data_IF_676022387262
#
_entry.id   IF_676022387262
#
_cell.length_a   1.000
_cell.length_b   1.000
_cell.length_c   1.000
_cell.angle_alpha   90.00
_cell.angle_beta   90.00
_cell.angle_gamma   90.00
#
_symmetry.space_group_name_H-M   'P 1'
#
loop_
_entity.id
_entity.type
_entity.pdbx_description
1 polymer ?
#
# COMPACT_ATOMS: atom_id res chain seq x y z
N UNK A 1 -1.80 12.41 15.30
CA UNK A 1 -3.17 11.75 15.68
C UNK A 1 -3.65 11.24 13.94
N UNK A 2 -4.22 12.26 13.43
CA UNK A 2 -4.67 11.83 12.18
C UNK A 2 -3.82 11.29 11.22
N UNK A 3 -2.13 11.93 11.18
CA UNK A 3 -1.25 11.30 10.34
C UNK A 3 -0.96 9.94 10.88
N UNK A 4 -0.79 9.61 12.29
CA UNK A 4 -0.60 8.26 12.52
C UNK A 4 -1.49 7.41 12.19
N UNK A 5 -2.97 7.37 12.03
CA UNK A 5 -3.95 6.85 11.47
C UNK A 5 -3.64 6.51 10.20
N UNK A 6 -3.61 7.41 9.26
CA UNK A 6 -3.29 7.19 7.86
C UNK A 6 -1.77 6.62 7.81
N UNK A 7 -0.82 6.79 8.44
CA UNK A 7 0.57 6.04 8.52
C UNK A 7 0.07 4.28 9.25
N UNK A 8 -0.69 4.35 9.96
CA UNK A 8 -1.07 2.55 10.05
C UNK A 8 -2.19 2.06 8.95
N UNK A 9 -2.95 3.12 8.64
CA UNK A 9 -3.40 2.65 7.20
C UNK A 9 -2.62 1.82 6.28
N UNK A 10 -1.98 2.93 5.77
CA UNK A 10 -1.09 2.51 4.82
C UNK A 10 -0.07 1.51 5.18
N UNK A 11 0.40 0.86 6.49
CA UNK A 11 1.17 0.22 6.92
C UNK A 11 0.15 -1.44 6.79
N UNK A 12 -1.36 -1.39 7.14
CA UNK A 12 -1.81 -2.37 6.40
C UNK A 12 -2.41 -2.79 5.54
N UNK A 13 -1.88 -1.58 4.97
CA UNK A 13 -2.64 -1.39 3.05
C UNK A 13 -1.28 -2.25 2.28
N UNK A 14 0.06 -1.61 2.98
CA UNK A 14 1.26 -2.52 2.02
C UNK A 14 0.84 -4.54 2.51
N UNK A 15 0.99 -4.61 3.86
CA UNK A 15 1.12 -6.11 4.09
C UNK A 15 -0.37 -6.72 3.29
N UNK A 16 -1.25 -6.33 3.25
CA UNK A 16 -2.70 -6.86 2.16
C UNK A 16 -2.15 -6.97 0.70
N UNK A 17 -1.70 -5.66 0.18
CA UNK A 17 -0.94 -5.71 -1.16
C UNK A 17 -0.04 -6.76 -0.93
N UNK A 18 0.84 -6.60 0.34
CA UNK A 18 2.03 -7.84 -0.47
C UNK A 18 1.26 -9.33 -0.90
N UNK A 19 0.68 -9.63 0.43
CA UNK A 19 0.29 -11.37 0.48
C UNK A 19 -0.82 -10.94 -0.87
N UNK A 20 -1.42 -10.09 -1.15
CA UNK A 20 -2.39 -10.34 -2.45
C UNK A 20 -1.52 -10.28 -3.76
N UNK A 21 -0.35 -9.42 -4.08
CA UNK A 21 0.97 -9.64 -4.90
C UNK A 21 1.42 -11.24 -5.15
N UNK A 22 1.23 -11.74 -3.68
CA UNK A 22 2.17 -13.36 -4.03
C UNK A 22 0.71 -14.05 -3.92
N UNK A 23 -0.35 -13.91 -3.29
CA UNK A 23 -1.25 -14.68 -3.65
C UNK A 23 -1.98 -15.13 -5.49
N UNK A 24 -1.81 -13.79 -6.00
CA UNK A 24 -2.22 -13.87 -7.93
C UNK A 24 -0.80 -14.16 -8.66
N UNK A 25 0.53 -14.12 -7.60
CA UNK A 25 1.45 -14.33 -8.36
C UNK A 25 1.77 -13.32 -9.77
N UNK A 26 1.70 -11.80 -9.08
CA UNK A 26 1.43 -10.96 -9.62
C UNK A 26 2.74 -10.77 -9.94
N UNK A 27 3.81 -10.72 -9.49
CA UNK A 27 5.22 -10.48 -10.12
C UNK A 27 5.84 -11.34 -11.02
N UNK A 28 5.06 -12.38 -11.24
CA UNK A 28 5.30 -13.11 -13.01
C UNK A 28 4.79 -12.10 -13.96
N UNK A 29 5.66 -12.43 -15.29
CA UNK A 29 6.87 -13.05 -15.57
C UNK A 29 8.25 -11.92 -14.66
N UNK A 30 7.55 -10.46 -14.68
CA UNK A 30 8.64 -9.68 -14.18
C UNK A 30 7.82 -8.99 -12.92
N UNK A 31 9.10 -8.94 -12.17
CA UNK A 31 8.31 -7.77 -10.68
C UNK A 31 7.77 -6.62 -11.47
N UNK A 32 8.07 -6.26 -12.23
CA UNK A 32 7.69 -4.83 -12.77
C UNK A 32 5.86 -4.44 -12.88
N UNK A 33 5.56 -6.14 -12.98
CA UNK A 33 4.04 -6.07 -13.05
C UNK A 33 3.38 -5.53 -11.62
N UNK A 34 3.78 -6.47 -10.28
CA UNK A 34 3.98 -6.15 -9.34
C UNK A 34 3.96 -4.92 -8.49
N UNK A 35 5.16 -3.83 -9.04
CA UNK A 35 5.27 -3.06 -8.86
C UNK A 35 4.19 -1.99 -9.12
N UNK A 36 4.03 -2.32 -10.73
CA UNK A 36 3.52 -1.08 -11.11
C UNK A 36 1.87 -1.01 -10.22
N UNK A 37 1.00 -2.49 -10.26
CA UNK A 37 -0.43 -2.45 -9.89
C UNK A 37 -0.37 -2.22 -7.85
N UNK A 38 1.22 -2.25 -7.22
CA UNK A 38 1.23 -1.98 -6.27
C UNK A 38 0.75 -0.34 -6.10
N UNK A 39 1.68 0.21 -7.12
CA UNK A 39 1.84 1.40 -6.85
C UNK A 39 0.23 2.18 -7.54
N UNK A 40 -0.30 1.64 -8.25
CA UNK A 40 -1.98 1.72 -8.78
C UNK A 40 -3.09 2.01 -7.47
N UNK A 41 -3.05 0.81 -6.74
CA UNK A 41 -3.70 0.31 -5.57
C UNK A 41 -3.29 1.46 -5.01
N UNK A 42 -1.98 2.06 -4.33
CA UNK A 42 -1.76 3.10 -3.40
C UNK A 42 -2.24 4.29 -4.11
N UNK A 43 -2.27 4.94 -4.87
CA UNK A 43 -2.97 5.88 -5.70
C UNK A 43 -4.40 5.87 -5.85
N UNK A 44 -5.04 4.57 -6.53
CA UNK A 44 -6.49 4.34 -5.91
C UNK A 44 -6.89 4.67 -4.55
N UNK A 45 -6.04 4.35 -3.34
CA UNK A 45 -6.66 3.84 -2.11
C UNK A 45 -6.59 5.69 -1.57
N UNK A 46 -5.54 6.70 -2.07
CA UNK A 46 -5.55 7.60 -1.88
C UNK A 46 -6.34 8.86 -1.87
N UNK A 47 -7.12 8.26 -3.47
CA UNK A 47 -8.29 8.88 -3.97
C UNK A 47 -9.18 9.04 -3.60
N UNK A 48 -9.80 7.29 -3.17
CA UNK A 48 -10.90 7.27 -2.40
C UNK A 48 -10.73 7.28 -1.03
N UNK A 49 -9.88 7.48 -0.35
CA UNK A 49 -9.52 7.99 0.82
C UNK A 49 -9.81 9.24 1.08
N UNK A 50 -9.63 10.53 -0.45
CA UNK A 50 -9.89 11.64 -0.89
C UNK A 50 -11.06 11.91 -0.72
N UNK A 51 -12.10 11.10 -1.22
CA UNK A 51 -13.42 11.37 -1.59
C UNK A 51 -14.33 11.20 -0.51
N UNK A 52 -13.78 10.27 0.41
CA UNK A 52 -14.39 9.61 1.38
C UNK A 52 -14.48 10.70 2.87
N UNK A 53 -13.05 11.44 2.72
CA UNK A 53 -12.67 12.20 4.21
C UNK A 53 -13.94 13.51 4.12
N UNK A 54 -14.17 13.85 5.14
CA UNK A 54 -14.79 15.40 5.14
C UNK A 54 -13.73 16.58 4.85
N UNK A 55 -14.43 17.86 4.36
CA UNK A 55 -13.45 19.02 3.81
C UNK A 55 -12.59 19.72 4.91
N UNK A 56 -13.10 19.75 5.79
CA UNK A 56 -12.00 20.27 6.75
C UNK A 56 -10.93 19.36 7.42
N UNK A 57 -11.33 17.96 7.33
CA UNK A 57 -9.72 16.83 7.38
C UNK A 57 -9.02 16.85 6.23
N UNK A 58 -9.73 16.75 4.89
CA UNK A 58 -8.91 16.94 4.00
C UNK A 58 -8.21 18.17 3.74
N UNK A 59 -8.40 19.66 4.38
CA UNK A 59 -7.99 21.13 4.23
C UNK A 59 -6.75 20.55 5.74
N UNK A 60 -6.87 19.92 6.33
CA UNK A 60 -5.65 19.73 7.37
C UNK A 60 -4.59 18.67 6.98
N UNK A 61 -5.09 17.92 6.11
CA UNK A 61 -3.88 16.82 5.60
C UNK A 61 -3.46 17.37 4.57
N UNK A 62 -3.93 18.25 3.13
CA UNK A 62 -3.07 18.55 2.49
C UNK A 62 -2.33 17.83 2.10
N UNK A 63 -1.21 18.18 1.03
CA UNK A 63 -0.55 17.15 0.34
C UNK A 63 0.17 16.00 1.25
N UNK A 64 0.55 15.95 2.50
CA UNK A 64 0.11 14.44 3.56
C UNK A 64 -0.51 13.82 3.45
N UNK A 65 -1.83 13.70 2.57
CA UNK A 65 -2.81 12.68 2.56
C UNK A 65 -1.93 11.69 1.24
N UNK A 66 -0.87 12.45 0.77
CA UNK A 66 -0.97 11.64 -0.75
C UNK A 66 1.03 11.44 0.08
N UNK A 67 1.56 11.74 0.61
CA UNK A 67 3.29 11.33 0.75
C UNK A 67 3.24 10.83 2.05
N UNK A 68 2.16 11.12 3.32
CA UNK A 68 2.52 10.44 4.27
C UNK A 68 2.18 9.02 4.13
N UNK A 69 3.11 7.91 4.73
CA UNK A 69 3.09 6.68 4.99
C UNK A 69 2.84 6.13 3.71
N UNK A 70 3.84 6.71 2.70
CA UNK A 70 3.88 6.19 1.33
C UNK A 70 5.21 5.13 1.18
N UNK A 71 5.92 5.77 1.96
CA UNK A 71 7.36 4.73 1.62
C UNK A 71 6.90 3.54 2.78
N UNK A 72 5.99 4.09 3.53
CA UNK A 72 5.96 2.44 4.66
C UNK A 72 4.97 1.57 4.34
N UNK A 73 3.79 2.15 3.58
CA UNK A 73 3.33 0.67 2.25
C UNK A 73 4.30 0.30 1.22
N UNK A 74 5.28 1.14 0.59
CA UNK A 74 5.88 0.25 -0.43
C UNK A 74 6.80 -0.79 0.60
N UNK A 75 7.40 -0.12 1.82
CA UNK A 75 8.40 -1.47 2.20
C UNK A 75 7.76 -2.31 2.79
N UNK A 76 6.65 -2.27 3.34
CA UNK A 76 6.09 -3.20 4.09
C UNK A 76 5.57 -4.22 3.14
N UNK A 77 5.04 -3.26 1.58
CA UNK A 77 4.91 -4.21 0.60
C UNK A 77 5.82 -5.38 0.20
N UNK A 78 6.96 -4.86 -0.02
CA UNK A 78 7.92 -5.86 -0.46
C UNK A 78 8.32 -6.63 0.94
N UNK A 79 8.33 -6.44 1.88
CA UNK A 79 8.98 -7.12 3.23
C UNK A 79 7.33 -8.10 3.40
N UNK A 80 6.13 -7.96 3.20
CA UNK A 80 5.35 -9.28 3.23
C UNK A 80 5.24 -10.33 2.05
N UNK A 81 5.49 -9.68 0.96
CA UNK A 81 5.67 -10.66 -0.39
C UNK A 81 6.60 -11.06 -0.47
N UNK A 82 7.67 -10.64 0.22
CA UNK A 82 8.89 -11.82 0.32
C UNK A 82 8.74 -12.94 1.43
N UNK A 83 8.52 -12.39 2.38
CA UNK A 83 7.90 -13.74 3.59
C UNK A 83 6.80 -14.65 3.06
N UNK A 84 5.75 -14.04 2.24
CA UNK A 84 4.94 -14.82 1.72
C UNK A 84 5.52 -15.56 0.60
N UNK A 85 6.33 -15.07 -0.63
CA UNK A 85 7.21 -16.01 -1.30
C UNK A 85 7.74 -17.14 -0.93
N UNK A 86 8.59 -16.90 0.57
CA UNK A 86 9.24 -18.00 1.00
C UNK A 86 8.61 -18.83 1.78
N UNK A 87 7.11 -18.50 2.50
CA UNK A 87 6.11 -19.42 3.01
C UNK A 87 5.11 -20.02 2.08
N UNK A 88 5.16 -19.83 0.94
CA UNK A 88 4.31 -20.69 -0.01
C UNK A 88 4.75 -21.27 -1.24
N UNK A 89 6.35 -20.73 -1.51
CA UNK A 89 6.64 -21.34 -2.40
C UNK A 89 8.09 -21.77 -2.43
N UNK A 90 8.80 -21.48 -1.30
CA UNK A 90 9.95 -21.72 -0.80
C UNK A 90 9.80 -22.73 0.86
N UNK A 91 9.18 -23.62 1.03
CA UNK A 91 8.79 -24.47 1.99
C UNK A 91 8.63 -25.69 1.40
#
# INVERSE_FOLDING_TARGET
MLEDKLYWGRFLGGIVMGFLTEFFKLYKPTIFLGIFVAALAYVISTIILRMAMPLNVREKLGKKLYISGAGTYAVTWLVTLIICFNVFEAA
#
